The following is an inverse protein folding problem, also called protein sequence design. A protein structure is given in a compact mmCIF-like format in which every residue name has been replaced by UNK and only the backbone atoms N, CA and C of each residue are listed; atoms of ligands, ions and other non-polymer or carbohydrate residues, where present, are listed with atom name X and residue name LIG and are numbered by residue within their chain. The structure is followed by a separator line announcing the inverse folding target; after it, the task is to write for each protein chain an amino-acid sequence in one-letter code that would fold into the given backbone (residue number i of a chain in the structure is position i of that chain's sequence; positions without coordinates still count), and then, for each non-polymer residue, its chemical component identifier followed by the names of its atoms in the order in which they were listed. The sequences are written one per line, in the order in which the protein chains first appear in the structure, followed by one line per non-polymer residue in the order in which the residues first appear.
data_IF_755236622592
#
_entry.id   IF_755236622592
#
_cell.length_a   1.000
_cell.length_b   1.000
_cell.length_c   1.000
_cell.angle_alpha   90.00
_cell.angle_beta   90.00
_cell.angle_gamma   90.00
#
_symmetry.space_group_name_H-M   'P 1'
#
loop_
_entity.id
_entity.type
_entity.pdbx_description
1 polymer ?
#
# COMPACT_ATOMS: atom_id res chain seq x y z
N UNK A 1 -6.48 11.99 -17.01
CA UNK A 1 -6.79 12.81 -15.73
C UNK A 1 -7.15 11.52 -14.29
N UNK A 2 -6.96 11.87 -13.34
CA UNK A 2 -7.05 10.75 -12.24
C UNK A 2 -8.16 11.67 -11.43
N UNK A 3 -8.73 10.77 -10.70
CA UNK A 3 -9.85 11.24 -9.66
C UNK A 3 -9.40 10.52 -8.01
N UNK A 4 -9.10 11.46 -6.90
CA UNK A 4 -8.75 11.85 -5.58
C UNK A 4 -10.04 11.42 -4.88
N UNK A 5 -9.85 10.73 -3.92
CA UNK A 5 -10.81 10.60 -3.24
C UNK A 5 -10.28 10.12 -1.57
N UNK A 6 -10.88 11.07 -0.78
CA UNK A 6 -10.16 10.93 0.97
C UNK A 6 -11.45 10.34 1.92
N UNK A 7 -11.23 9.05 2.40
CA UNK A 7 -12.58 8.34 3.34
C UNK A 7 -12.86 8.82 4.65
N UNK A 8 -13.89 8.59 4.94
CA UNK A 8 -14.60 9.63 6.45
C UNK A 8 -12.57 9.08 7.76
N UNK A 9 -12.39 7.60 7.11
CA UNK A 9 -10.78 7.39 7.91
C UNK A 9 -9.87 8.16 7.94
N UNK A 10 -9.54 8.52 6.76
CA UNK A 10 -8.39 9.21 5.97
C UNK A 10 -7.14 8.74 5.13
N UNK A 11 -8.50 7.59 4.67
CA UNK A 11 -7.06 6.78 3.60
C UNK A 11 -7.55 7.59 2.52
N UNK A 12 -6.66 7.54 1.43
CA UNK A 12 -6.58 8.08 -0.16
C UNK A 12 -6.37 7.32 -0.98
N UNK A 13 -7.61 7.31 -1.80
CA UNK A 13 -7.68 6.75 -3.19
C UNK A 13 -7.49 7.65 -4.63
N UNK A 14 -6.60 6.90 -5.25
CA UNK A 14 -5.88 7.37 -6.50
C UNK A 14 -6.83 6.32 -7.22
N UNK A 15 -8.22 7.38 -8.04
CA UNK A 15 -8.25 6.41 -9.30
C UNK A 15 -8.10 6.94 -10.30
N UNK A 16 -7.78 6.26 -11.74
CA UNK A 16 -7.03 6.62 -12.49
C UNK A 16 -7.61 5.75 -13.88
N UNK A 17 -8.42 5.96 -15.07
CA UNK A 17 -9.16 5.19 -15.54
C UNK A 17 -8.35 5.24 -17.10
N UNK A 18 -8.35 3.85 -17.10
CA UNK A 18 -7.30 3.51 -18.16
C UNK A 18 -8.06 2.78 -19.38
N UNK A 19 -8.97 3.18 -20.40
CA UNK A 19 -9.85 2.82 -21.59
C UNK A 19 -8.95 1.50 -22.53
N UNK A 20 -7.57 1.88 -22.37
CA UNK A 20 -6.75 0.95 -23.27
C UNK A 20 -6.57 -0.40 -22.79
N UNK A 21 -7.38 -1.02 -21.55
CA UNK A 21 -7.00 -2.13 -20.94
C UNK A 21 -8.48 -2.84 -20.51
N UNK A 22 -8.04 -4.04 -20.46
CA UNK A 22 -9.38 -4.72 -19.49
C UNK A 22 -8.94 -5.17 -18.10
N UNK A 23 -7.40 -4.70 -17.69
CA UNK A 23 -6.80 -5.30 -16.68
C UNK A 23 -7.12 -3.97 -15.64
N UNK A 24 -6.97 -4.35 -14.29
CA UNK A 24 -6.91 -3.54 -12.96
C UNK A 24 -6.05 -3.43 -12.46
N UNK A 25 -4.85 -2.57 -12.02
CA UNK A 25 -3.55 -2.89 -10.78
C UNK A 25 -4.38 -2.04 -9.62
N UNK A 26 -4.05 -2.57 -9.03
CA UNK A 26 -4.53 -1.88 -7.73
C UNK A 26 -3.40 -1.98 -7.19
N UNK A 27 -2.68 -0.51 -6.19
CA UNK A 27 -1.67 -0.74 -4.95
C UNK A 27 -2.26 -0.08 -3.92
N UNK A 28 -1.69 -0.98 -2.84
CA UNK A 28 -1.60 -0.72 -1.28
C UNK A 28 -0.61 -0.21 -1.11
N UNK A 29 -0.64 1.57 -0.49
CA UNK A 29 0.85 2.34 -0.34
C UNK A 29 0.74 2.85 0.78
N UNK A 30 2.34 2.03 1.87
CA UNK A 30 2.22 2.75 3.19
C UNK A 30 3.41 3.30 3.43
N UNK A 31 3.05 4.44 4.06
CA UNK A 31 4.23 5.80 4.04
C UNK A 31 4.94 5.40 5.02
N UNK A 32 5.59 4.22 4.91
CA UNK A 32 6.94 3.54 6.20
C UNK A 32 7.73 2.72 5.36
N UNK A 33 8.91 2.35 6.12
CA UNK A 33 10.62 1.96 5.66
C UNK A 33 10.98 1.78 6.31
N UNK A 34 12.35 1.28 6.22
CA UNK A 34 13.85 1.61 7.06
C UNK A 34 13.91 3.17 7.56
N UNK A 35 13.54 4.36 6.66
CA UNK A 35 13.40 5.12 7.45
C UNK A 35 13.01 5.67 8.50
N UNK A 36 12.36 4.87 8.59
CA UNK A 36 11.20 5.11 10.37
C UNK A 36 11.61 4.09 11.28
N UNK A 37 12.43 3.03 10.93
CA UNK A 37 13.42 1.55 12.24
C UNK A 37 14.32 2.04 12.53
N UNK A 38 14.28 2.20 14.18
CA UNK A 38 15.58 2.04 15.03
C UNK A 38 16.50 0.62 15.08
N UNK A 39 17.54 1.02 15.27
CA UNK A 39 18.73 -0.08 15.26
C UNK A 39 18.18 -1.53 16.12
N UNK A 40 17.45 -1.65 17.14
CA UNK A 40 16.70 -2.36 17.56
C UNK A 40 15.39 -3.20 16.58
N UNK A 41 14.79 -2.38 15.61
CA UNK A 41 13.95 -3.06 15.13
C UNK A 41 14.36 -3.04 13.40
N UNK A 42 15.50 -2.37 12.92
CA UNK A 42 16.01 -3.12 11.93
C UNK A 42 15.71 -4.34 10.89
N UNK A 43 15.25 -3.71 9.50
CA UNK A 43 14.86 -4.83 8.68
C UNK A 43 13.00 -4.94 8.90
N UNK A 44 12.79 -4.45 10.18
CA UNK A 44 11.41 -5.03 10.29
C UNK A 44 10.28 -4.18 9.26
N UNK A 45 10.02 -3.33 8.68
CA UNK A 45 9.28 -3.29 7.59
C UNK A 45 9.66 -4.43 6.29
N UNK A 46 10.76 -4.55 5.60
CA UNK A 46 10.90 -5.53 5.19
C UNK A 46 10.52 -6.95 5.34
N UNK A 47 11.03 -7.61 6.42
CA UNK A 47 10.19 -8.32 7.12
C UNK A 47 8.52 -8.68 7.09
N UNK A 48 7.97 -7.23 7.42
CA UNK A 48 6.57 -7.33 7.51
C UNK A 48 5.55 -7.67 5.66
N UNK A 49 6.60 -6.74 4.97
CA UNK A 49 6.45 -6.82 3.74
C UNK A 49 6.18 -8.55 3.36
N UNK A 50 7.12 -9.46 3.60
CA UNK A 50 7.22 -10.65 3.08
C UNK A 50 6.05 -11.74 3.99
N UNK A 51 5.58 -11.10 5.12
CA UNK A 51 4.77 -11.64 5.95
C UNK A 51 3.41 -11.45 5.58
N UNK A 52 3.11 -10.29 4.62
CA UNK A 52 1.69 -9.72 3.63
C UNK A 52 1.00 -11.30 3.04
N UNK A 53 2.11 -11.62 2.48
CA UNK A 53 1.89 -12.66 1.22
C UNK A 53 2.40 -14.11 2.09
N UNK A 54 2.17 -14.28 3.10
CA UNK A 54 1.50 -15.42 4.14
C UNK A 54 -0.10 -15.29 4.67
N UNK A 55 -1.05 -15.25 4.18
CA UNK A 55 -1.73 -15.06 4.45
C UNK A 55 -2.81 -14.25 5.63
N UNK A 56 -4.06 -14.43 5.73
CA UNK A 56 -4.91 -13.49 6.75
C UNK A 56 -6.17 -14.23 7.19
N UNK A 57 -6.79 -14.44 8.13
CA UNK A 57 -8.14 -14.84 8.76
C UNK A 57 -8.78 -13.99 7.62
N UNK A 58 -9.74 -14.91 7.16
CA UNK A 58 -10.74 -14.03 6.03
C UNK A 58 -11.95 -13.58 6.67
#
# INVERSE_FOLDING_TARGET
MYRKTTLKNGLRIIAVPQKSTLAVTVLALVGTGSKYETKETNGISHFLEHLYFKGTKK
#
